data_IF_949033556627
#
_entry.id   IF_949033556627
#
_cell.length_a   1.000
_cell.length_b   1.000
_cell.length_c   1.000
_cell.angle_alpha   90.00
_cell.angle_beta   90.00
_cell.angle_gamma   90.00
#
_symmetry.space_group_name_H-M   'P 1'
#
loop_
_entity.id
_entity.type
_entity.pdbx_description
1 polymer ?
#
# COMPACT_ATOMS: atom_id res chain seq x y z
N UNK A 1 10.17 -5.62 24.82
CA UNK A 1 9.76 -4.65 24.50
C UNK A 1 10.65 -4.86 22.75
N UNK A 2 10.11 -5.88 21.96
CA UNK A 2 11.01 -6.26 20.95
C UNK A 2 10.34 -4.61 19.82
N UNK A 3 11.10 -3.63 19.69
CA UNK A 3 10.68 -3.16 18.38
C UNK A 3 11.01 -3.91 17.03
N UNK A 4 9.75 -4.32 16.24
CA UNK A 4 9.64 -4.20 14.91
C UNK A 4 9.85 -3.26 13.79
N UNK A 5 10.79 -2.68 13.79
CA UNK A 5 11.22 -1.77 12.33
C UNK A 5 11.25 -2.46 11.33
N UNK A 6 9.96 -2.46 10.53
CA UNK A 6 10.22 -2.82 9.35
C UNK A 6 10.24 -1.95 8.36
N UNK A 7 11.21 -1.61 7.71
CA UNK A 7 11.36 -0.80 6.17
C UNK A 7 11.31 -0.95 5.02
N UNK A 8 10.85 -1.11 4.34
CA UNK A 8 10.55 -1.46 2.81
C UNK A 8 11.08 -0.18 2.40
N UNK A 9 11.91 -0.69 0.89
CA UNK A 9 12.64 0.40 -0.25
C UNK A 9 11.32 0.44 -0.93
N UNK A 10 10.93 1.61 -1.29
CA UNK A 10 10.39 2.35 -2.29
C UNK A 10 11.63 2.15 -4.01
N UNK A 11 11.44 1.34 -4.18
CA UNK A 11 12.40 1.26 -5.25
C UNK A 11 11.27 0.62 -7.00
N UNK A 12 10.53 1.66 -6.92
CA UNK A 12 9.72 1.08 -8.34
C UNK A 12 9.66 2.65 -8.96
N UNK A 13 10.48 2.74 -10.02
CA UNK A 13 10.59 3.70 -11.07
C UNK A 13 9.16 4.17 -12.26
N UNK A 14 8.21 3.02 -12.22
CA UNK A 14 7.28 3.04 -13.31
C UNK A 14 5.76 2.77 -12.34
N UNK A 15 5.54 2.09 -11.12
CA UNK A 15 4.36 1.74 -10.60
C UNK A 15 4.65 2.19 -9.41
N UNK A 16 3.26 1.92 -8.65
CA UNK A 16 2.99 1.78 -7.44
C UNK A 16 3.48 1.17 -6.48
N UNK A 17 4.07 1.69 -5.22
CA UNK A 17 4.71 0.91 -3.86
C UNK A 17 3.76 1.23 -2.62
N UNK A 18 4.35 0.23 -1.98
CA UNK A 18 3.42 0.20 -0.24
C UNK A 18 4.81 0.26 0.70
N UNK A 19 5.45 1.32 0.69
CA UNK A 19 6.74 2.02 1.78
C UNK A 19 6.20 1.90 3.40
N UNK A 20 6.65 0.62 3.77
CA UNK A 20 6.32 0.47 5.22
C UNK A 20 7.40 1.06 5.91
N UNK A 21 7.01 2.07 7.27
CA UNK A 21 7.62 3.04 7.81
C UNK A 21 7.39 2.83 9.01
N UNK A 22 6.47 1.58 9.71
CA UNK A 22 6.30 1.70 11.08
C UNK A 22 7.04 1.67 12.12
N UNK A 23 6.94 1.93 12.93
CA UNK A 23 7.72 2.08 14.42
C UNK A 23 7.61 0.68 15.01
N UNK A 24 6.38 0.38 15.27
CA UNK A 24 5.58 0.01 16.52
C UNK A 24 5.01 -0.97 15.52
N UNK A 25 5.16 -2.97 16.66
CA UNK A 25 3.92 -3.92 16.09
C UNK A 25 2.58 -2.97 15.99
N UNK A 26 2.16 -2.34 17.13
CA UNK A 26 0.76 -1.84 17.19
C UNK A 26 0.03 -0.81 16.50
N UNK A 27 0.95 -0.04 15.89
CA UNK A 27 0.52 1.30 14.97
C UNK A 27 1.34 0.91 13.10
N UNK A 28 0.60 0.78 12.43
CA UNK A 28 1.58 0.13 11.13
C UNK A 28 1.42 1.67 10.55
N UNK A 29 2.10 1.85 10.29
CA UNK A 29 2.33 3.31 8.90
C UNK A 29 2.84 3.30 8.01
N UNK A 30 2.11 3.30 6.85
CA UNK A 30 2.51 2.84 5.50
C UNK A 30 2.65 4.43 4.59
N UNK A 31 3.33 4.44 3.69
CA UNK A 31 3.30 5.39 2.36
C UNK A 31 2.95 4.85 1.30
N UNK A 32 2.00 5.28 0.29
CA UNK A 32 1.64 4.59 -1.02
C UNK A 32 2.53 5.80 -1.96
N UNK A 33 3.13 4.96 -2.57
CA UNK A 33 3.95 6.27 -3.71
C UNK A 33 3.58 5.41 -5.04
N UNK A 34 3.47 6.38 -5.95
CA UNK A 34 3.82 5.95 -7.35
C UNK A 34 4.66 7.26 -8.43
N UNK A 35 5.32 6.05 -8.83
CA UNK A 35 6.53 6.82 -9.93
C UNK A 35 7.70 7.51 -8.78
N UNK A 36 7.44 7.13 -7.46
CA UNK A 36 8.42 7.33 -6.32
C UNK A 36 7.84 8.96 -5.68
N UNK A 37 6.54 9.38 -6.55
CA UNK A 37 5.82 10.28 -5.90
C UNK A 37 4.66 9.74 -4.92
N UNK A 38 4.79 11.10 -3.74
CA UNK A 38 3.22 10.58 -3.02
C UNK A 38 2.15 10.68 -3.51
N UNK A 39 1.28 9.36 -3.25
CA UNK A 39 0.04 9.46 -4.21
C UNK A 39 -1.23 9.54 -2.81
N UNK A 40 -1.64 11.07 -2.70
CA UNK A 40 -2.36 11.42 -2.23
C UNK A 40 -3.55 10.85 -2.47
N UNK A 41 -4.80 10.65 -1.41
CA UNK A 41 -6.63 10.70 -1.86
C UNK A 41 -6.31 9.26 -2.41
N UNK A 42 -5.31 8.55 -2.19
CA UNK A 42 -5.94 6.94 -2.61
C UNK A 42 -6.34 5.97 -1.68
N UNK A 43 -7.35 5.13 -2.56
CA UNK A 43 -7.83 3.90 -1.78
C UNK A 43 -6.72 3.14 -1.31
N UNK A 44 -6.71 2.54 0.16
CA UNK A 44 -6.30 1.57 0.11
C UNK A 44 -6.87 0.50 1.44
N UNK A 45 -6.58 -0.44 0.82
CA UNK A 45 -7.71 -1.25 1.30
C UNK A 45 -6.91 -2.40 2.43
N UNK A 46 -7.33 -2.93 3.90
CA UNK A 46 -6.77 -3.84 4.64
C UNK A 46 -7.46 -4.87 5.12
N UNK A 47 -7.09 -6.10 4.75
CA UNK A 47 -7.87 -6.95 4.62
C UNK A 47 -7.44 -8.37 6.19
N UNK A 48 -8.31 -8.63 7.18
CA UNK A 48 -7.31 -9.57 7.76
C UNK A 48 -8.12 -10.97 7.98
N UNK A 49 -7.87 -12.13 8.83
CA UNK A 49 -8.38 -13.29 8.56
C UNK A 49 -9.61 -13.49 8.51
N UNK A 50 -10.48 -12.62 9.45
CA UNK A 50 -12.10 -13.01 9.87
C UNK A 50 -12.87 -11.78 9.06
N UNK A 51 -12.94 -12.28 7.71
CA UNK A 51 -13.73 -10.88 6.38
C UNK A 51 -13.84 -9.71 7.21
N UNK A 52 -12.81 -9.06 7.90
CA UNK A 52 -12.85 -7.48 8.46
C UNK A 52 -11.73 -7.32 7.34
N UNK A 53 -12.96 -6.18 6.53
CA UNK A 53 -12.58 -5.40 5.30
C UNK A 53 -12.45 -3.96 5.89
N UNK A 54 -11.46 -3.36 6.06
CA UNK A 54 -11.14 -1.44 6.32
C UNK A 54 -10.66 -0.78 5.14
N UNK A 55 -11.36 0.07 4.57
CA UNK A 55 -11.20 0.98 3.29
C UNK A 55 -10.83 2.42 4.15
N UNK A 56 -9.29 2.68 3.57
CA UNK A 56 -8.63 4.12 4.16
C UNK A 56 -7.87 4.77 3.26
N UNK A 57 -8.18 6.20 3.31
CA UNK A 57 -7.79 6.95 2.01
C UNK A 57 -6.25 7.49 2.31
N UNK A 58 -5.31 7.41 1.79
CA UNK A 58 -4.02 8.23 1.92
C UNK A 58 -3.91 9.70 2.25
N UNK A 59 -3.50 10.00 3.29
CA UNK A 59 -2.74 11.78 3.33
C UNK A 59 -2.62 12.53 2.19
N UNK A 60 -2.50 13.75 1.76
CA UNK A 60 -1.79 14.64 0.89
C UNK A 60 -0.59 14.54 0.58
N UNK A 61 0.47 13.72 1.67
CA UNK A 61 1.57 13.46 1.61
C UNK A 61 2.03 11.55 1.10
N UNK A 62 0.76 11.12 0.54
CA UNK A 62 0.88 9.38 0.57
C UNK A 62 0.91 8.49 1.62
N UNK A 63 0.82 9.07 2.73
CA UNK A 63 0.98 8.23 4.02
C UNK A 63 -1.09 7.89 4.84
N UNK A 64 -0.81 6.64 5.08
CA UNK A 64 -1.68 5.99 5.65
C UNK A 64 -1.17 5.88 7.23
N UNK A 65 -2.33 5.50 8.19
CA UNK A 65 -1.76 5.07 9.50
C UNK A 65 -2.91 4.29 10.18
N UNK A 66 -3.06 2.92 10.30
CA UNK A 66 -4.13 2.29 11.03
C UNK A 66 -3.24 1.68 12.19
N UNK A 67 -4.38 0.98 13.47
CA UNK A 67 -4.21 0.28 14.33
C UNK A 67 -3.55 -1.51 13.85
N UNK A 68 -3.19 -2.34 14.29
CA UNK A 68 -3.46 -3.70 14.71
C UNK A 68 -3.70 -3.91 15.75
N UNK A 69 -5.00 -4.20 16.49
CA UNK A 69 -5.21 -4.65 17.32
C UNK A 69 -5.36 -6.35 17.75
N UNK A 70 -5.28 -7.09 16.75
CA UNK A 70 -5.08 -8.85 16.46
C UNK A 70 -3.96 -8.96 16.15
N UNK A 71 -3.53 -10.04 16.58
CA UNK A 71 -2.70 -10.96 16.22
C UNK A 71 -2.73 -12.05 15.22
N UNK A 72 -2.39 -11.04 13.80
CA UNK A 72 -2.87 -12.16 12.80
C UNK A 72 -2.38 -11.14 11.42
N UNK A 73 -2.69 -12.04 10.45
CA UNK A 73 -1.88 -11.30 9.04
C UNK A 73 -2.73 -10.57 8.45
N UNK A 74 -2.47 -9.55 8.16
CA UNK A 74 -3.04 -7.98 7.54
C UNK A 74 -2.39 -7.72 6.71
N UNK A 75 -3.45 -8.10 5.35
CA UNK A 75 -3.07 -7.67 3.59
C UNK A 75 -3.60 -6.09 3.58
N UNK A 76 -2.78 -5.81 3.35
CA UNK A 76 -2.97 -4.26 2.72
C UNK A 76 -3.06 -4.35 0.81
N UNK A 77 -3.65 -3.85 0.41
CA UNK A 77 -3.95 -3.27 -0.96
C UNK A 77 -4.78 -1.99 -1.88
N UNK A 78 -3.12 -2.00 -2.45
CA UNK A 78 -3.99 -0.42 -3.21
C UNK A 78 -3.70 -0.51 -4.51
N UNK A 79 -4.91 0.48 -5.50
CA UNK A 79 -5.10 0.25 -6.28
C UNK A 79 -4.75 1.63 -7.14
N UNK A 80 -4.60 1.93 -8.57
CA UNK A 80 -4.45 3.57 -9.38
C UNK A 80 -4.39 2.84 -10.50
N UNK A 81 -5.06 3.41 -10.77
CA UNK A 81 -5.41 3.88 -12.78
C UNK A 81 -4.79 4.77 -13.49
N UNK A 82 -3.84 4.89 -14.25
CA UNK A 82 -3.65 5.73 -15.02
C UNK A 82 -3.96 6.02 -16.37
N UNK A 83 -4.58 6.99 -16.53
CA UNK A 83 -5.76 7.06 -18.07
C UNK A 83 -4.12 7.45 -18.69
N UNK A 84 -3.37 6.85 -19.38
CA UNK A 84 -2.71 7.19 -20.11
C UNK A 84 -2.94 6.27 -21.46
N UNK A 85 -3.49 6.23 -22.34
CA UNK A 85 -3.52 5.95 -23.87
C UNK A 85 -2.15 5.41 -24.25
N UNK A 86 -2.08 4.85 -24.87
CA UNK A 86 -0.45 3.97 -25.56
C UNK A 86 -0.58 2.90 -26.25
N UNK A 87 0.52 2.24 -26.69
CA UNK A 87 0.70 1.01 -28.03
C UNK A 87 1.60 0.39 -26.95
N UNK A 88 1.22 -0.88 -26.88
CA UNK A 88 2.32 -1.87 -26.50
C UNK A 88 2.24 -3.19 -27.33
N UNK A 89 3.35 -3.42 -27.88
CA UNK A 89 3.38 -4.52 -28.65
C UNK A 89 2.63 -4.71 -29.97
N UNK A 90 1.84 -3.36 -30.53
CA UNK A 90 0.95 -3.61 -31.25
C UNK A 90 -0.22 -3.24 -30.80
N UNK A 91 -0.98 -3.67 -29.65
CA UNK A 91 -1.95 -3.53 -29.06
C UNK A 91 -2.26 -1.98 -28.50
N UNK A 92 -2.99 -1.68 -28.22
CA UNK A 92 -3.54 -0.35 -27.95
C UNK A 92 -4.10 -0.63 -26.49
N UNK A 93 -3.49 0.41 -25.27
CA UNK A 93 -4.39 0.11 -24.31
C UNK A 93 -5.00 2.00 -24.17
N UNK A 94 -6.12 1.93 -23.40
CA UNK A 94 -6.71 2.68 -22.84
C UNK A 94 -6.42 3.40 -21.33
N UNK A 95 -6.11 2.58 -20.67
CA UNK A 95 -5.36 2.85 -19.25
C UNK A 95 -4.17 2.11 -18.70
N UNK A 96 -3.61 2.06 -17.69
CA UNK A 96 -2.81 1.35 -17.08
C UNK A 96 -3.14 0.83 -15.97
N UNK A 97 -3.86 0.00 -15.51
CA UNK A 97 -4.05 -0.18 -14.07
C UNK A 97 -2.93 -0.89 -12.88
N UNK A 98 -2.45 -0.60 -11.66
CA UNK A 98 -0.96 -0.67 -10.71
C UNK A 98 -1.76 -1.01 -9.59
N UNK A 99 -1.76 -2.24 -9.17
CA UNK A 99 -1.82 -2.82 -8.30
C UNK A 99 -0.79 -2.85 -7.07
N UNK A 100 -0.75 -2.54 -5.94
CA UNK A 100 0.60 -3.39 -4.84
C UNK A 100 -0.30 -4.04 -3.74
N UNK A 101 0.25 -4.86 -3.28
CA UNK A 101 -0.21 -5.89 -2.42
C UNK A 101 1.16 -5.85 -1.34
N UNK A 102 0.71 -5.67 -0.24
CA UNK A 102 1.68 -5.92 0.93
C UNK A 102 0.65 -6.63 2.04
N UNK A 103 1.64 -7.52 2.99
CA UNK A 103 1.51 -8.65 3.42
C UNK A 103 2.31 -8.30 5.59
N UNK A 104 1.74 -8.03 5.84
CA UNK A 104 2.09 -7.43 7.47
C UNK A 104 1.69 -8.60 8.42
N UNK A 105 2.59 -9.50 8.96
CA UNK A 105 2.49 -10.62 9.88
C UNK A 105 2.76 -9.81 11.23
N UNK A 106 1.31 -9.62 11.84
CA UNK A 106 1.48 -9.47 13.79
C UNK A 106 2.15 -10.88 14.16
N UNK A 107 2.90 -11.05 14.79
CA UNK A 107 3.22 -12.23 15.61
C UNK A 107 3.64 -11.70 16.81
N UNK A 108 3.23 -12.28 18.04
CA UNK A 108 3.99 -11.91 19.40
C UNK A 108 5.58 -13.11 19.05
#
# INVERSE_FOLDING_TARGET
MEKKVSKTIADNKSGITIKDISKTADEIKLQVLYKNKPLAKNELKVFVADLWTKTLETDDDGFVTFKCPWETKYIVETTYSEKVPGVYKDEKYEFIWHCATYAILKSN
#
